data_IF_080243107000
#
_entry.id   IF_080243107000
#
_cell.length_a   1.000
_cell.length_b   1.000
_cell.length_c   1.000
_cell.angle_alpha   90.00
_cell.angle_beta   90.00
_cell.angle_gamma   90.00
#
_symmetry.space_group_name_H-M   'P 1'
#
loop_
_entity.id
_entity.type
_entity.pdbx_description
1 polymer ?
#
# COMPACT_ATOMS: atom_id res chain seq x y z
N UNK A 1 20.80 6.95 -3.35
CA UNK A 1 20.82 8.53 -3.83
C UNK A 1 20.09 8.56 -4.91
N UNK A 2 18.84 9.56 -3.81
CA UNK A 2 18.00 10.35 -4.86
C UNK A 2 18.88 11.67 -5.49
N UNK A 3 18.94 11.79 -6.85
CA UNK A 3 19.31 12.14 -8.20
C UNK A 3 18.40 13.30 -7.04
N UNK A 4 19.79 14.96 -7.44
CA UNK A 4 19.60 15.86 -7.30
C UNK A 4 18.98 16.48 -8.88
N UNK A 5 17.87 17.59 -8.65
CA UNK A 5 16.90 17.93 -9.47
C UNK A 5 15.59 17.93 -10.08
N UNK A 6 14.63 17.64 -8.97
CA UNK A 6 13.50 18.00 -9.17
C UNK A 6 13.12 18.66 -7.89
N UNK A 7 12.65 19.96 -8.12
CA UNK A 7 11.91 20.63 -6.76
C UNK A 7 11.47 19.76 -5.89
N UNK A 8 10.90 19.59 -4.76
CA UNK A 8 10.36 19.39 -3.72
C UNK A 8 8.63 19.58 -4.45
N UNK A 9 7.73 18.45 -5.07
CA UNK A 9 6.31 18.97 -5.14
C UNK A 9 5.86 19.81 -4.50
N UNK A 10 5.20 20.89 -4.80
CA UNK A 10 4.39 21.78 -3.83
C UNK A 10 3.14 20.85 -3.07
N UNK A 11 2.43 20.98 -1.80
CA UNK A 11 1.68 20.48 -1.31
C UNK A 11 0.52 20.06 -2.26
N UNK A 12 0.44 18.52 -2.41
CA UNK A 12 -0.52 17.97 -3.80
C UNK A 12 -1.18 19.53 -4.13
N UNK A 13 -1.92 19.17 -5.20
CA UNK A 13 -2.77 19.70 -5.68
C UNK A 13 -4.35 19.31 -5.78
N UNK A 14 -5.01 20.52 -4.94
CA UNK A 14 -6.16 20.01 -4.68
C UNK A 14 -7.57 19.01 -4.73
N UNK A 15 -7.44 18.31 -5.77
CA UNK A 15 -7.46 17.45 -6.57
C UNK A 15 -6.81 16.50 -6.51
N UNK A 16 -5.98 15.97 -5.81
CA UNK A 16 -4.97 14.60 -5.31
C UNK A 16 -5.89 13.76 -4.25
N UNK A 17 -6.03 14.10 -3.09
CA UNK A 17 -6.73 14.09 -2.15
C UNK A 17 -8.54 14.01 -1.97
N UNK A 18 -8.67 12.89 -1.17
CA UNK A 18 -9.86 12.78 -0.79
C UNK A 18 -10.68 13.66 -0.44
N UNK A 19 -11.83 14.14 -0.39
CA UNK A 19 -12.76 15.46 0.77
C UNK A 19 -12.28 15.18 1.88
N UNK A 20 -12.49 14.47 2.13
CA UNK A 20 -12.51 13.72 3.75
C UNK A 20 -10.79 14.43 4.48
N UNK A 21 -10.15 14.40 3.66
CA UNK A 21 -9.00 15.13 3.90
C UNK A 21 -8.53 16.11 4.86
N UNK A 22 -9.72 16.73 4.42
CA UNK A 22 -9.57 18.35 4.92
C UNK A 22 -10.62 18.25 6.08
N UNK A 23 -11.72 17.52 5.78
CA UNK A 23 -13.18 17.97 6.75
C UNK A 23 -13.10 17.05 7.83
N UNK A 24 -12.22 15.99 7.68
CA UNK A 24 -12.13 14.62 8.78
C UNK A 24 -11.22 14.87 9.64
N UNK A 25 -11.02 15.25 10.54
CA UNK A 25 -9.71 15.36 11.34
C UNK A 25 -9.28 14.08 12.04
N UNK A 26 -10.09 13.67 12.64
CA UNK A 26 -10.50 12.55 13.47
C UNK A 26 -9.82 11.25 12.46
N UNK A 27 -10.39 10.90 11.64
CA UNK A 27 -10.07 9.78 10.34
C UNK A 27 -8.21 10.38 10.08
N UNK A 28 -8.22 11.50 9.90
CA UNK A 28 -7.02 11.63 9.67
C UNK A 28 -5.49 11.58 10.28
N UNK A 29 -6.17 12.07 11.61
CA UNK A 29 -5.19 11.44 12.89
C UNK A 29 -4.89 10.39 12.92
N UNK A 30 -5.57 9.37 12.78
CA UNK A 30 -5.59 8.07 12.84
C UNK A 30 -4.75 7.51 11.49
N UNK A 31 -5.03 8.16 10.34
CA UNK A 31 -3.83 7.77 9.23
C UNK A 31 -2.36 8.58 9.20
N UNK A 32 -2.50 9.53 10.03
CA UNK A 32 -1.27 10.23 9.88
C UNK A 32 -0.39 9.35 11.23
N UNK A 33 -0.94 9.17 12.11
CA UNK A 33 -0.31 7.91 13.16
C UNK A 33 0.60 6.72 12.65
N UNK A 34 1.67 6.17 13.66
CA UNK A 34 2.31 5.05 13.01
C UNK A 34 1.37 3.80 12.90
N UNK A 35 1.51 3.05 12.20
CA UNK A 35 0.89 1.44 11.82
C UNK A 35 1.54 1.27 14.08
N UNK A 36 0.69 0.09 14.24
CA UNK A 36 0.78 -0.60 15.21
C UNK A 36 2.19 -1.57 15.45
N UNK A 37 2.61 -1.66 16.41
CA UNK A 37 4.02 -2.15 16.79
C UNK A 37 3.20 -4.06 15.81
N UNK A 38 2.74 -4.45 15.81
CA UNK A 38 1.95 -5.49 15.33
C UNK A 38 0.70 -5.69 14.79
N UNK A 39 0.63 -6.27 13.17
CA UNK A 39 -0.55 -6.23 12.83
C UNK A 39 -1.21 -7.69 13.26
N UNK A 40 -0.87 -8.14 13.99
CA UNK A 40 -1.61 -9.52 15.07
C UNK A 40 -2.29 -8.68 16.16
N UNK A 41 -2.34 -7.29 16.82
CA UNK A 41 -3.37 -6.65 17.49
C UNK A 41 -4.57 -6.16 16.48
N UNK A 42 -4.98 -5.97 15.41
CA UNK A 42 -5.58 -5.12 15.05
C UNK A 42 -5.48 -5.46 13.54
N UNK A 43 -5.76 -7.03 12.74
CA UNK A 43 -5.24 -6.85 11.52
C UNK A 43 -6.34 -5.61 10.42
N UNK A 44 -7.02 -5.98 11.11
CA UNK A 44 -8.15 -4.89 10.23
C UNK A 44 -8.10 -3.94 10.05
N UNK A 45 -7.75 -3.07 11.06
CA UNK A 45 -7.57 -1.86 11.14
C UNK A 45 -6.20 -1.11 10.15
N UNK A 46 -5.20 -2.60 10.52
CA UNK A 46 -3.90 -2.15 9.71
C UNK A 46 -3.57 -2.57 8.41
N UNK A 47 -5.08 -3.51 7.58
CA UNK A 47 -5.67 -3.85 6.06
C UNK A 47 -6.00 -2.76 5.61
N UNK A 48 -7.00 -2.05 6.09
CA UNK A 48 -7.38 -1.19 6.24
C UNK A 48 -6.96 0.45 5.75
N UNK A 49 -6.06 0.45 6.50
CA UNK A 49 -5.04 1.88 7.03
C UNK A 49 -4.03 1.48 5.58
N UNK A 50 -3.60 0.42 5.52
CA UNK A 50 -2.57 -0.16 4.49
C UNK A 50 -3.21 0.24 2.89
N UNK A 51 -4.64 -0.27 2.85
CA UNK A 51 -4.95 -0.50 1.55
C UNK A 51 -5.40 1.03 0.87
N UNK A 52 -5.68 1.58 2.25
CA UNK A 52 -6.00 3.39 2.10
C UNK A 52 -4.72 4.36 1.30
N UNK A 53 -3.76 3.55 2.20
CA UNK A 53 -2.41 4.60 1.72
C UNK A 53 -1.81 3.89 0.37
N UNK A 54 -1.82 2.68 0.22
CA UNK A 54 -1.13 2.10 -0.70
C UNK A 54 -1.91 2.74 -2.28
N UNK A 55 -3.89 2.58 -2.10
CA UNK A 55 -4.49 3.35 -3.17
C UNK A 55 -3.99 4.74 -3.39
N UNK A 56 -3.56 5.30 -2.60
CA UNK A 56 -3.67 6.95 -2.55
C UNK A 56 -2.12 7.32 -2.94
N UNK A 57 -0.85 6.35 -2.64
CA UNK A 57 0.59 6.54 -3.54
C UNK A 57 0.46 6.06 -4.55
N UNK A 58 -0.28 4.86 -5.07
CA UNK A 58 -0.06 4.62 -6.52
C UNK A 58 -1.62 5.49 -7.24
N UNK A 59 -2.44 5.82 -6.53
CA UNK A 59 -3.21 6.65 -7.52
C UNK A 59 -1.76 8.15 -7.61
N UNK A 60 -1.46 8.53 -6.79
CA UNK A 60 -0.78 9.68 -6.93
C UNK A 60 0.84 9.54 -8.05
N UNK A 61 0.90 8.11 -8.34
CA UNK A 61 2.07 8.05 -8.61
C UNK A 61 1.77 8.09 -10.25
N UNK A 62 0.47 7.28 -10.65
CA UNK A 62 -0.16 6.74 -12.17
C UNK A 62 -0.56 8.71 -12.42
N UNK A 63 -1.37 9.23 -11.73
CA UNK A 63 -1.28 10.74 -11.93
C UNK A 63 -0.16 11.66 -12.39
N UNK A 64 0.42 11.31 -11.81
CA UNK A 64 2.05 11.99 -11.73
C UNK A 64 2.98 11.52 -13.31
N UNK A 65 2.59 10.90 -13.42
CA UNK A 65 3.85 9.35 -14.32
C UNK A 65 4.97 9.30 -13.79
N UNK A 66 4.85 8.93 -12.26
CA UNK A 66 6.06 8.62 -11.37
C UNK A 66 6.66 7.19 -11.40
N UNK A 67 7.32 7.12 -12.09
CA UNK A 67 7.80 5.73 -11.67
C UNK A 67 8.95 5.74 -10.33
N UNK A 68 9.44 6.27 -10.05
CA UNK A 68 10.14 6.82 -8.80
C UNK A 68 9.76 7.28 -7.81
N UNK A 69 9.34 7.53 -6.62
CA UNK A 69 9.02 8.10 -5.53
C UNK A 69 10.01 7.93 -4.02
N UNK A 70 10.09 9.04 -3.25
CA UNK A 70 11.03 8.37 -2.28
C UNK A 70 9.94 9.48 -0.96
N UNK A 71 10.49 8.53 0.21
CA UNK A 71 9.84 8.84 1.25
C UNK A 71 9.23 10.25 1.73
N UNK A 72 10.61 11.01 1.69
CA UNK A 72 10.37 12.14 1.42
C UNK A 72 9.23 13.21 0.58
N UNK A 73 9.45 12.64 -0.50
CA UNK A 73 8.27 13.16 -1.28
C UNK A 73 6.97 12.62 -1.17
N UNK A 74 6.87 11.38 -0.71
CA UNK A 74 5.11 11.16 0.00
C UNK A 74 4.78 12.02 1.00
N UNK A 75 5.98 12.04 1.93
CA UNK A 75 5.21 12.74 3.66
C UNK A 75 5.14 14.47 2.72
N UNK A 76 6.16 15.22 1.76
CA UNK A 76 5.47 16.45 1.94
C UNK A 76 4.30 16.33 1.35
N UNK A 77 4.30 15.58 -0.44
CA UNK A 77 2.80 15.33 -0.62
C UNK A 77 1.46 15.35 0.05
N UNK A 78 2.10 14.18 0.77
CA UNK A 78 0.80 14.53 1.78
C UNK A 78 1.18 14.71 3.33
N UNK A 79 1.25 15.97 2.94
CA UNK A 79 1.87 17.02 4.29
C UNK A 79 0.52 17.58 4.48
N UNK A 80 -0.26 17.57 5.80
CA UNK A 80 -1.51 18.29 6.04
C UNK A 80 -1.56 19.16 7.52
N UNK A 81 -1.41 20.68 7.22
CA UNK A 81 -1.12 21.39 8.47
C UNK A 81 0.18 21.59 9.09
N UNK A 82 1.14 21.11 8.78
CA UNK A 82 2.46 21.08 9.16
C UNK A 82 2.85 19.56 9.87
N UNK A 83 1.62 18.58 9.23
CA UNK A 83 2.10 17.34 10.04
C UNK A 83 2.09 16.41 8.92
N UNK A 84 3.18 15.19 9.08
CA UNK A 84 3.51 14.07 8.17
C UNK A 84 3.17 13.22 8.92
N UNK A 85 2.56 12.27 7.74
CA UNK A 85 1.76 10.72 7.85
C UNK A 85 3.28 10.27 8.42
N UNK A 86 3.42 9.22 9.73
CA UNK A 86 4.33 8.67 9.92
C UNK A 86 4.40 7.13 9.23
N UNK A 87 3.15 6.75 8.88
CA UNK A 87 2.81 5.10 8.33
C UNK A 87 3.48 5.16 7.04
N UNK A 88 3.66 6.07 6.23
CA UNK A 88 4.77 6.00 5.23
C UNK A 88 5.49 5.09 4.69
N UNK A 89 6.81 4.87 5.51
CA UNK A 89 7.81 4.35 5.55
C UNK A 89 7.07 2.64 5.95
N UNK A 90 6.39 2.53 6.56
CA UNK A 90 5.82 1.10 6.57
C UNK A 90 5.14 0.37 5.35
N UNK A 91 4.03 1.71 4.83
CA UNK A 91 3.42 1.41 3.64
C UNK A 91 4.59 0.76 2.11
N UNK A 92 5.72 1.70 1.83
CA UNK A 92 6.15 1.85 1.25
C UNK A 92 7.40 0.42 1.27
N UNK A 93 7.66 -0.42 2.34
CA UNK A 93 7.98 -1.41 3.21
C UNK A 93 7.36 -2.66 2.68
N UNK A 94 6.31 -2.49 2.58
CA UNK A 94 5.24 -3.24 2.51
C UNK A 94 4.93 -3.49 0.73
N UNK A 95 4.77 -2.44 0.01
CA UNK A 95 4.67 -2.11 -1.16
C UNK A 95 5.47 -2.56 -1.74
N UNK A 96 7.40 -2.57 -1.27
CA UNK A 96 8.45 -3.90 -1.88
C UNK A 96 8.45 -4.87 -1.49
N UNK A 97 7.83 -5.40 -0.49
CA UNK A 97 7.50 -6.93 -0.39
C UNK A 97 6.49 -7.22 -1.02
N UNK A 98 5.44 -6.95 -0.84
CA UNK A 98 4.08 -7.29 -2.36
C UNK A 98 4.39 -7.17 -3.64
N UNK A 99 5.23 -6.33 -4.16
CA UNK A 99 5.77 -6.45 -5.69
C UNK A 99 6.67 -6.99 -5.35
N UNK A 100 7.48 -7.81 -5.26
CA UNK A 100 8.05 -8.53 -4.79
C UNK A 100 7.97 -9.92 -4.70
N UNK A 101 6.66 -10.30 -4.82
CA UNK A 101 5.43 -11.93 -4.02
C UNK A 101 4.54 -11.61 -6.17
N UNK A 102 4.68 -10.97 -6.43
CA UNK A 102 3.96 -10.74 -8.10
C UNK A 102 5.01 -11.71 -9.14
N UNK A 103 6.04 -12.14 -8.49
CA UNK A 103 6.93 -12.74 -9.54
C UNK A 103 7.24 -14.10 -8.44
N UNK A 104 6.11 -15.31 -7.91
CA UNK A 104 5.90 -16.67 -7.53
C UNK A 104 6.58 -16.66 -6.51
N UNK A 105 5.99 -17.74 -5.81
CA UNK A 105 4.89 -19.29 -6.36
C UNK A 105 3.80 -19.51 -5.60
N UNK A 106 2.82 -18.60 -5.77
CA UNK A 106 1.50 -19.17 -5.01
C UNK A 106 0.11 -18.55 -5.60
N UNK A 107 0.40 -19.61 -6.80
CA UNK A 107 -0.82 -20.15 -7.51
C UNK A 107 -1.60 -20.98 -6.71
N UNK A 108 -2.75 -20.99 -6.91
CA UNK A 108 -3.90 -21.92 -5.61
C UNK A 108 -3.14 -23.40 -6.05
N UNK A 109 -3.12 -23.94 -5.09
CA UNK A 109 -3.14 -25.43 -5.15
C UNK A 109 -3.75 -26.31 -6.45
N UNK A 110 -2.70 -27.34 -6.99
CA UNK A 110 -4.05 -27.74 -8.27
C UNK A 110 -4.44 -28.62 -7.70
N UNK A 111 -5.36 -28.54 -7.37
CA UNK A 111 -7.07 -29.69 -6.82
C UNK A 111 -6.35 -30.93 -7.54
N UNK A 112 -5.78 -32.31 -6.49
CA UNK A 112 -5.00 -33.15 -6.91
C UNK A 112 -6.06 -33.79 -7.80
N UNK A 113 -4.87 -34.42 -8.64
CA UNK A 113 -5.46 -35.38 -9.65
C UNK A 113 -5.22 -36.76 -8.78
N UNK A 114 -5.95 -37.15 -8.28
CA UNK A 114 -6.23 -38.34 -7.50
C UNK A 114 -6.95 -39.37 -8.47
N UNK A 115 -6.17 -40.60 -8.82
CA UNK A 115 -6.78 -41.93 -8.35
C UNK A 115 -6.54 -42.55 -10.20
N UNK A 116 -5.67 -42.62 -10.74
CA UNK A 116 -5.92 -43.19 -11.87
C UNK A 116 -4.64 -44.84 -11.50
N UNK A 117 -5.59 -45.98 -10.70
CA UNK A 117 -5.29 -47.19 -10.55
C UNK A 117 -6.43 -47.66 -10.08
N UNK A 118 -7.10 -49.20 -10.99
CA UNK A 118 -8.22 -49.91 -9.88
C UNK A 118 -8.75 -50.79 -11.15
N UNK A 119 -8.68 -51.99 -11.29
CA UNK A 119 -8.51 -52.92 -12.25
C UNK A 119 -10.25 -53.77 -11.14
N UNK A 120 -10.81 -54.22 -12.33
CA UNK A 120 -12.06 -55.16 -11.86
C UNK A 120 -13.44 -54.38 -12.75
N UNK A 121 -14.09 -55.27 -13.90
CA UNK A 121 -13.94 -56.71 -13.71
C UNK A 121 -15.41 -56.79 -12.66
N UNK A 122 -16.61 -56.60 -13.26
CA UNK A 122 -17.82 -57.54 -13.32
C UNK A 122 -18.61 -57.50 -14.44
N UNK A 123 -18.84 -58.74 -14.70
CA UNK A 123 -19.93 -59.58 -15.40
C UNK A 123 -21.03 -58.61 -15.87
#
# INVERSE_FOLDING_TARGET
MCSPGRAPPGPAPAGDLPPEWETDDERMAFLFSAFKQSREVNSTEWDSKMAFWVGLVLARGRRRGAVRTCLRDLQHGFERRGSLPLGLGTVLRELLRYRRGAAGPGGPPAVGAEGREGRGGWL
#
